data_IF_278318443218
#
_entry.id   IF_278318443218
#
_cell.length_a   1.000
_cell.length_b   1.000
_cell.length_c   1.000
_cell.angle_alpha   90.00
_cell.angle_beta   90.00
_cell.angle_gamma   90.00
#
_symmetry.space_group_name_H-M   'P 1'
#
loop_
_entity.id
_entity.type
_entity.pdbx_description
1 polymer ?
#
# COMPACT_ATOMS: atom_id res chain seq x y z
N UNK A 1 -34.93 -12.24 -31.80
CA UNK A 1 -35.84 -12.05 -31.56
C UNK A 1 -36.15 -12.91 -30.56
N UNK A 2 -36.53 -14.10 -30.90
CA UNK A 2 -37.91 -15.37 -30.52
C UNK A 2 -36.30 -15.72 -28.96
N UNK A 3 -35.09 -15.65 -28.92
CA UNK A 3 -34.47 -16.04 -27.71
C UNK A 3 -33.88 -15.06 -27.30
N UNK A 4 -34.06 -13.94 -27.24
CA UNK A 4 -33.96 -12.32 -26.16
C UNK A 4 -35.51 -12.76 -25.46
N UNK A 5 -36.67 -12.93 -25.96
CA UNK A 5 -37.95 -13.29 -25.31
C UNK A 5 -37.60 -14.36 -24.55
N UNK A 6 -37.00 -15.58 -24.76
CA UNK A 6 -36.93 -16.77 -24.04
C UNK A 6 -35.83 -16.93 -22.53
N UNK A 7 -34.79 -15.54 -22.91
CA UNK A 7 -34.01 -15.30 -21.70
C UNK A 7 -34.47 -14.31 -20.98
N UNK A 8 -35.20 -13.41 -20.99
CA UNK A 8 -36.58 -12.48 -20.16
C UNK A 8 -37.26 -13.48 -19.62
N UNK A 9 -37.80 -14.51 -20.27
CA UNK A 9 -38.95 -15.10 -19.13
C UNK A 9 -37.76 -16.25 -18.27
N UNK A 10 -36.45 -16.73 -18.45
CA UNK A 10 -36.15 -17.70 -17.84
C UNK A 10 -35.38 -16.62 -16.34
N UNK A 11 -35.03 -15.35 -16.94
CA UNK A 11 -34.71 -14.40 -15.72
C UNK A 11 -35.68 -13.97 -14.95
N UNK A 12 -36.92 -13.79 -15.42
CA UNK A 12 -38.23 -13.59 -14.87
C UNK A 12 -38.92 -14.71 -13.85
N UNK A 13 -38.37 -15.86 -14.43
CA UNK A 13 -38.90 -17.25 -13.48
C UNK A 13 -37.47 -17.37 -12.18
N UNK A 14 -36.47 -16.86 -12.61
CA UNK A 14 -35.17 -17.00 -11.78
C UNK A 14 -36.07 -16.08 -10.62
N UNK A 15 -35.83 -14.82 -11.07
CA UNK A 15 -36.28 -13.57 -10.09
C UNK A 15 -37.42 -14.31 -9.20
N UNK A 16 -38.05 -14.90 -9.82
CA UNK A 16 -39.83 -15.30 -9.25
C UNK A 16 -39.70 -16.17 -8.18
N UNK A 17 -38.67 -17.18 -8.57
CA UNK A 17 -37.96 -18.28 -7.31
C UNK A 17 -36.89 -17.57 -6.29
N UNK A 18 -36.55 -16.36 -6.79
CA UNK A 18 -35.73 -15.67 -5.62
C UNK A 18 -36.76 -15.29 -4.48
N UNK A 19 -37.69 -14.84 -5.25
CA UNK A 19 -38.93 -13.72 -4.34
C UNK A 19 -39.39 -15.13 -3.68
N UNK A 20 -39.74 -15.94 -3.89
CA UNK A 20 -40.71 -17.12 -3.28
C UNK A 20 -39.70 -17.46 -2.17
N UNK A 21 -38.25 -17.26 -2.42
CA UNK A 21 -37.54 -17.91 -1.41
C UNK A 21 -36.86 -17.08 -0.30
N UNK A 22 -37.14 -15.93 -0.57
CA UNK A 22 -37.50 -14.54 0.19
C UNK A 22 -38.62 -14.59 1.40
N UNK A 23 -39.40 -14.54 0.45
CA UNK A 23 -40.35 -14.41 1.26
C UNK A 23 -41.05 -15.61 2.29
N UNK A 24 -40.69 -17.06 1.54
CA UNK A 24 -40.60 -18.47 3.00
C UNK A 24 -39.62 -18.27 3.50
N UNK A 25 -38.58 -17.59 3.46
CA UNK A 25 -37.64 -17.39 4.67
C UNK A 25 -38.35 -16.92 6.00
N UNK A 26 -39.41 -15.67 5.84
CA UNK A 26 -39.60 -14.95 6.70
C UNK A 26 -40.85 -15.72 7.56
N UNK A 27 -41.50 -16.95 6.90
CA UNK A 27 -42.96 -17.57 8.01
C UNK A 27 -42.40 -18.77 8.20
N UNK A 28 -42.36 -18.97 9.22
CA UNK A 28 -42.14 -20.52 10.18
C UNK A 28 -41.62 -21.98 9.64
N UNK A 29 -40.14 -22.16 10.02
CA UNK A 29 -39.22 -23.41 9.87
C UNK A 29 -40.09 -24.61 10.85
N UNK A 30 -40.21 -25.52 9.92
CA UNK A 30 -40.72 -26.91 10.59
C UNK A 30 -41.35 -27.66 9.48
N UNK A 31 -42.01 -27.56 8.32
CA UNK A 31 -42.65 -29.13 8.02
C UNK A 31 -42.25 -28.71 6.75
N UNK A 32 -41.52 -28.08 5.44
CA UNK A 32 -41.47 -27.48 4.11
C UNK A 32 -39.60 -28.58 3.77
N UNK A 33 -39.54 -29.27 4.51
CA UNK A 33 -38.44 -29.87 3.61
C UNK A 33 -38.03 -31.07 2.99
N UNK A 34 -39.53 -31.56 2.77
CA UNK A 34 -39.89 -32.37 1.88
C UNK A 34 -40.40 -32.22 0.81
N UNK A 35 -41.00 -31.70 0.39
CA UNK A 35 -42.30 -31.07 -0.75
C UNK A 35 -41.78 -30.45 -1.50
N UNK A 36 -40.45 -29.33 -1.38
CA UNK A 36 -39.70 -28.56 -2.70
C UNK A 36 -39.18 -29.62 -3.71
N UNK A 37 -38.80 -30.69 -3.26
CA UNK A 37 -37.72 -31.61 -3.85
C UNK A 37 -38.31 -32.29 -4.49
N UNK A 38 -39.82 -32.41 -4.36
CA UNK A 38 -40.80 -33.50 -5.56
C UNK A 38 -40.97 -33.03 -6.50
N UNK A 39 -40.91 -31.07 -6.65
CA UNK A 39 -42.35 -30.55 -7.91
C UNK A 39 -41.70 -30.40 -8.91
N UNK A 40 -40.19 -29.77 -9.01
CA UNK A 40 -39.69 -29.52 -10.35
C UNK A 40 -39.92 -30.62 -11.68
N UNK A 41 -40.05 -32.07 -11.05
CA UNK A 41 -39.72 -33.01 -12.16
C UNK A 41 -40.66 -33.40 -13.16
N UNK A 42 -42.27 -32.98 -12.63
CA UNK A 42 -43.39 -32.95 -13.34
C UNK A 42 -43.56 -32.37 -14.52
N UNK A 43 -43.34 -30.40 -14.53
CA UNK A 43 -43.39 -29.66 -15.37
C UNK A 43 -42.10 -29.61 -16.61
N UNK A 44 -41.12 -30.48 -16.01
CA UNK A 44 -39.84 -30.54 -17.09
C UNK A 44 -40.01 -31.30 -18.49
N UNK A 45 -41.20 -32.36 -18.28
CA UNK A 45 -41.16 -33.18 -19.62
C UNK A 45 -42.10 -32.55 -20.47
N UNK A 46 -42.90 -31.69 -20.14
CA UNK A 46 -43.53 -31.48 -21.47
C UNK A 46 -43.10 -29.75 -22.45
N UNK A 47 -41.99 -29.21 -21.86
CA UNK A 47 -41.42 -28.20 -22.67
C UNK A 47 -39.91 -28.99 -23.43
N UNK A 48 -39.69 -29.98 -22.91
CA UNK A 48 -38.43 -30.95 -23.40
C UNK A 48 -38.29 -30.60 -25.16
N UNK A 49 -39.39 -31.94 -25.42
CA UNK A 49 -39.39 -31.71 -26.47
C UNK A 49 -38.76 -30.33 -27.72
N UNK A 50 -39.50 -29.03 -27.68
CA UNK A 50 -38.87 -27.62 -28.32
C UNK A 50 -37.64 -27.50 -28.11
N UNK A 51 -36.72 -28.06 -27.60
CA UNK A 51 -35.20 -27.55 -26.58
C UNK A 51 -33.86 -28.32 -27.19
N UNK A 52 -34.25 -28.86 -28.62
CA UNK A 52 -33.08 -29.94 -29.03
C UNK A 52 -32.33 -28.82 -29.67
N UNK A 53 -32.02 -27.14 -30.10
CA UNK A 53 -30.86 -26.78 -30.31
C UNK A 53 -30.13 -25.74 -29.72
N UNK A 54 -30.30 -25.70 -27.91
CA UNK A 54 -29.53 -25.41 -27.19
C UNK A 54 -28.90 -25.92 -25.68
N UNK A 55 -28.28 -27.24 -26.34
CA UNK A 55 -28.03 -28.03 -25.73
C UNK A 55 -26.26 -27.57 -25.51
N UNK A 56 -25.85 -27.56 -26.42
CA UNK A 56 -24.18 -27.00 -25.39
C UNK A 56 -24.40 -25.20 -24.76
N UNK A 57 -25.33 -24.68 -24.71
CA UNK A 57 -25.22 -23.30 -24.34
C UNK A 57 -25.73 -23.25 -22.57
N UNK A 58 -26.83 -24.46 -22.54
CA UNK A 58 -27.19 -24.90 -21.25
C UNK A 58 -26.27 -25.81 -20.71
N UNK A 59 -25.22 -26.70 -21.31
CA UNK A 59 -24.65 -27.37 -20.27
C UNK A 59 -23.58 -26.43 -20.00
N UNK A 60 -22.95 -25.84 -20.57
CA UNK A 60 -22.10 -24.26 -19.71
C UNK A 60 -22.53 -23.49 -19.06
N UNK A 61 -23.48 -23.38 -19.03
CA UNK A 61 -24.50 -22.71 -17.88
C UNK A 61 -24.63 -23.39 -16.97
N UNK A 62 -24.85 -24.53 -16.90
CA UNK A 62 -24.82 -25.82 -16.35
C UNK A 62 -23.54 -25.57 -15.19
N UNK A 63 -22.84 -25.59 -15.94
CA UNK A 63 -21.55 -25.91 -14.81
C UNK A 63 -20.80 -24.44 -14.35
N UNK A 64 -21.80 -23.37 -14.85
CA UNK A 64 -21.59 -22.01 -14.26
C UNK A 64 -22.55 -22.30 -12.91
N UNK A 65 -23.51 -22.42 -13.12
CA UNK A 65 -25.04 -22.34 -12.02
C UNK A 65 -24.56 -23.57 -10.90
N UNK A 66 -23.56 -24.62 -11.11
CA UNK A 66 -22.79 -25.06 -9.85
C UNK A 66 -21.53 -24.96 -9.19
N UNK A 67 -20.75 -23.56 -10.08
CA UNK A 67 -20.11 -22.80 -9.60
C UNK A 67 -20.60 -21.77 -8.51
N UNK A 68 -21.72 -21.13 -8.89
CA UNK A 68 -22.66 -20.15 -8.03
C UNK A 68 -23.08 -20.84 -7.12
N UNK A 69 -23.80 -22.02 -7.18
CA UNK A 69 -24.75 -22.62 -6.19
C UNK A 69 -23.22 -23.15 -5.08
N UNK A 70 -22.13 -23.24 -5.47
CA UNK A 70 -20.91 -23.91 -4.89
C UNK A 70 -20.75 -22.50 -4.35
N UNK A 71 -20.48 -21.21 -4.50
CA UNK A 71 -20.16 -19.88 -4.26
C UNK A 71 -20.99 -19.99 -3.23
N UNK A 72 -22.21 -19.93 -3.12
CA UNK A 72 -23.42 -19.78 -2.80
C UNK A 72 -23.68 -20.46 -1.13
N UNK A 73 -23.35 -21.42 -1.12
CA UNK A 73 -22.89 -22.85 -0.31
C UNK A 73 -21.57 -22.11 0.77
N UNK A 74 -20.87 -22.20 -0.41
CA UNK A 74 -19.15 -21.54 1.00
C UNK A 74 -19.45 -20.39 1.57
N UNK A 75 -20.39 -19.21 0.77
CA UNK A 75 -20.83 -18.73 2.01
C UNK A 75 -21.79 -18.76 3.10
N UNK A 76 -22.86 -19.51 2.64
CA UNK A 76 -23.61 -20.03 3.74
C UNK A 76 -22.61 -20.85 4.59
N UNK A 77 -22.05 -21.85 4.20
CA UNK A 77 -21.36 -22.60 5.54
C UNK A 77 -20.17 -22.08 6.02
N UNK A 78 -19.73 -20.83 5.62
CA UNK A 78 -18.45 -19.76 6.22
C UNK A 78 -19.41 -19.13 7.18
N UNK A 79 -20.86 -18.63 6.57
CA UNK A 79 -21.84 -17.66 7.52
C UNK A 79 -22.32 -18.61 8.58
N UNK A 80 -22.38 -20.06 8.54
CA UNK A 80 -23.13 -21.04 9.22
C UNK A 80 -21.89 -21.22 10.60
N UNK A 81 -20.76 -21.33 10.05
CA UNK A 81 -19.24 -21.67 11.08
C UNK A 81 -19.15 -20.43 12.12
N UNK A 82 -19.17 -18.84 11.55
CA UNK A 82 -18.97 -17.73 12.12
C UNK A 82 -20.52 -18.03 12.92
N UNK A 83 -21.40 -18.02 12.42
CA UNK A 83 -22.57 -18.20 13.44
C UNK A 83 -22.80 -19.34 14.75
N UNK A 84 -21.99 -20.70 14.25
CA UNK A 84 -22.02 -21.67 15.47
C UNK A 84 -20.54 -20.71 16.37
N UNK A 85 -19.40 -20.20 15.49
CA UNK A 85 -18.07 -20.03 16.91
C UNK A 85 -18.56 -18.94 17.42
N UNK A 86 -19.64 -17.93 17.03
CA UNK A 86 -20.01 -16.77 17.75
C UNK A 86 -21.04 -17.31 18.80
N UNK A 87 -21.66 -18.12 18.81
CA UNK A 87 -22.47 -18.45 19.64
C UNK A 87 -22.10 -19.44 21.10
N UNK A 88 -20.83 -20.09 20.28
CA UNK A 88 -20.50 -21.03 21.51
C UNK A 88 -19.06 -20.19 21.84
N UNK A 89 -18.47 -18.71 21.60
CA UNK A 89 -17.99 -18.03 22.08
C UNK A 89 -17.91 -17.77 23.09
N UNK A 90 -19.22 -17.31 24.33
CA UNK A 90 -18.94 -17.39 25.43
C UNK A 90 -18.86 -18.48 26.62
N UNK A 91 -18.67 -19.75 25.85
CA UNK A 91 -18.84 -21.04 26.72
C UNK A 91 -16.97 -21.52 26.98
N UNK A 92 -16.36 -20.99 26.31
CA UNK A 92 -14.72 -21.33 25.48
C UNK A 92 -13.90 -20.35 26.62
N UNK A 93 -12.73 -21.66 26.67
CA UNK A 93 -11.48 -20.83 28.03
C UNK A 93 -11.39 -19.70 26.73
N UNK A 94 -10.77 -18.72 27.77
CA UNK A 94 -10.07 -17.58 27.29
C UNK A 94 -8.90 -17.88 25.69
N UNK A 95 -8.26 -19.12 25.83
CA UNK A 95 -7.25 -19.01 24.98
C UNK A 95 -8.13 -19.43 23.85
N UNK A 96 -9.12 -20.44 23.91
CA UNK A 96 -9.82 -21.49 22.76
C UNK A 96 -10.63 -20.22 22.32
N UNK A 97 -11.47 -18.63 23.04
CA UNK A 97 -12.13 -17.92 22.23
C UNK A 97 -11.03 -16.97 21.28
N UNK A 98 -9.62 -16.76 21.81
CA UNK A 98 -8.94 -16.09 21.03
C UNK A 98 -8.50 -16.57 20.17
N UNK A 99 -8.13 -18.12 20.04
CA UNK A 99 -8.27 -18.75 18.31
C UNK A 99 -9.57 -18.68 18.07
N UNK A 100 -10.72 -18.88 18.25
CA UNK A 100 -11.95 -19.07 17.36
C UNK A 100 -12.11 -17.68 16.67
N UNK A 101 -11.69 -16.37 16.91
CA UNK A 101 -11.79 -15.00 16.63
C UNK A 101 -10.61 -15.21 15.69
N UNK A 102 -9.14 -15.47 16.00
CA UNK A 102 -8.36 -15.33 15.24
C UNK A 102 -8.73 -16.30 13.59
N UNK A 103 -9.01 -17.62 13.99
CA UNK A 103 -9.79 -18.42 12.65
C UNK A 103 -11.32 -17.44 12.11
N UNK A 104 -11.92 -16.86 12.82
CA UNK A 104 -12.98 -15.58 12.31
C UNK A 104 -12.86 -14.97 11.67
N UNK A 105 -11.86 -13.71 12.57
CA UNK A 105 -11.07 -13.15 11.24
C UNK A 105 -10.28 -13.60 10.01
N UNK A 106 -9.94 -14.41 10.03
CA UNK A 106 -8.99 -15.01 8.78
C UNK A 106 -9.86 -15.29 7.72
N UNK A 107 -10.94 -16.16 8.19
CA UNK A 107 -12.50 -16.70 7.34
C UNK A 107 -12.79 -15.45 6.71
N UNK A 108 -13.24 -13.93 7.41
CA UNK A 108 -13.78 -13.11 6.69
C UNK A 108 -12.74 -12.24 6.18
N UNK A 109 -11.25 -12.23 6.50
CA UNK A 109 -10.98 -11.20 5.36
C UNK A 109 -10.75 -12.31 4.33
N UNK A 110 -10.81 -13.71 4.18
CA UNK A 110 -10.27 -14.45 3.03
C UNK A 110 -11.82 -14.14 2.06
N UNK A 111 -12.75 -14.62 2.56
CA UNK A 111 -13.82 -13.87 1.98
C UNK A 111 -13.87 -12.07 1.24
N UNK A 112 -13.57 -11.06 2.46
CA UNK A 112 -13.35 -9.93 1.58
C UNK A 112 -12.32 -9.75 0.31
N UNK A 113 -11.44 -10.50 0.58
CA UNK A 113 -10.36 -10.53 -0.39
C UNK A 113 -10.33 -11.25 -1.80
N UNK A 114 -10.97 -12.73 -1.58
CA UNK A 114 -11.38 -13.68 -2.44
C UNK A 114 -12.45 -13.59 -3.49
N UNK A 115 -13.77 -13.02 -2.80
CA UNK A 115 -14.66 -12.37 -3.40
C UNK A 115 -14.75 -12.02 -4.20
N UNK A 116 -14.09 -10.36 -4.34
CA UNK A 116 -14.17 -10.02 -4.93
C UNK A 116 -12.99 -10.46 -6.30
N UNK A 117 -11.62 -10.90 -5.86
CA UNK A 117 -11.17 -11.59 -7.13
C UNK A 117 -11.95 -12.92 -7.92
N UNK A 118 -12.53 -13.43 -7.27
CA UNK A 118 -13.69 -14.55 -7.90
C UNK A 118 -14.53 -13.96 -8.70
N UNK A 119 -15.06 -12.73 -8.23
CA UNK A 119 -16.02 -12.02 -9.10
C UNK A 119 -15.66 -11.17 -10.37
N UNK A 120 -14.16 -10.41 -10.06
CA UNK A 120 -13.67 -10.05 -11.35
C UNK A 120 -12.96 -11.04 -12.18
N UNK A 121 -12.56 -12.57 -12.13
CA UNK A 121 -12.51 -13.62 -13.00
C UNK A 121 -14.01 -13.92 -13.47
N UNK A 122 -15.02 -13.86 -12.70
CA UNK A 122 -16.57 -14.14 -13.10
C UNK A 122 -16.91 -13.44 -14.46
N UNK A 123 -16.69 -11.91 -13.79
CA UNK A 123 -17.05 -11.05 -15.09
C UNK A 123 -16.11 -10.89 -16.43
N UNK A 124 -15.13 -11.11 -16.21
CA UNK A 124 -13.84 -11.05 -17.19
C UNK A 124 -14.26 -12.54 -17.86
N UNK A 125 -14.41 -13.75 -17.34
CA UNK A 125 -15.15 -14.95 -18.40
C UNK A 125 -16.47 -14.60 -19.04
N UNK A 126 -17.31 -13.92 -18.58
CA UNK A 126 -18.17 -13.33 -19.34
C UNK A 126 -18.51 -12.50 -20.37
N UNK A 127 -17.50 -11.32 -20.11
CA UNK A 127 -17.54 -10.24 -21.30
C UNK A 127 -16.50 -10.93 -21.99
N UNK A 128 -15.95 -12.20 -22.30
CA UNK A 128 -15.18 -12.91 -23.83
C UNK A 128 -16.48 -13.74 -24.49
N UNK A 129 -17.91 -13.84 -23.56
CA UNK A 129 -18.96 -14.86 -24.51
C UNK A 129 -20.34 -14.63 -24.60
N UNK A 130 -20.18 -13.02 -24.28
CA UNK A 130 -21.83 -12.31 -24.60
C UNK A 130 -21.68 -11.30 -25.20
N UNK A 131 -22.62 -10.75 -26.27
CA UNK A 131 -22.45 -9.45 -26.77
C UNK A 131 -22.31 -8.65 -25.89
N UNK A 132 -21.57 -7.45 -26.13
CA UNK A 132 -21.17 -6.47 -24.98
C UNK A 132 -21.82 -5.92 -24.15
N UNK A 133 -23.40 -5.80 -24.53
CA UNK A 133 -24.49 -4.93 -24.06
C UNK A 133 -25.02 -6.18 -22.62
N UNK A 134 -25.29 -7.25 -23.15
CA UNK A 134 -25.56 -8.28 -22.22
C UNK A 134 -24.13 -8.83 -21.26
N UNK A 135 -23.43 -8.68 -21.75
CA UNK A 135 -22.20 -8.49 -20.77
C UNK A 135 -22.24 -7.29 -19.48
N UNK A 136 -22.59 -5.75 -19.99
CA UNK A 136 -22.87 -5.03 -19.39
C UNK A 136 -24.46 -5.30 -18.41
N UNK A 137 -25.04 -5.59 -18.49
CA UNK A 137 -26.13 -5.84 -17.95
C UNK A 137 -26.17 -7.21 -16.87
N UNK A 138 -25.23 -8.05 -17.29
CA UNK A 138 -25.24 -9.25 -16.04
C UNK A 138 -23.39 -8.42 -14.99
N UNK A 139 -23.29 -7.86 -15.20
CA UNK A 139 -21.95 -6.99 -14.76
C UNK A 139 -22.69 -6.33 -13.27
N UNK A 140 -23.46 -5.45 -14.06
CA UNK A 140 -24.46 -4.40 -13.19
C UNK A 140 -25.53 -5.54 -12.10
N UNK A 141 -26.27 -6.45 -12.82
CA UNK A 141 -26.64 -7.31 -12.11
C UNK A 141 -26.11 -8.09 -10.96
N UNK A 142 -24.96 -8.58 -11.11
CA UNK A 142 -23.64 -9.03 -10.08
C UNK A 142 -23.53 -8.14 -8.65
N UNK A 143 -22.75 -6.81 -9.63
CA UNK A 143 -22.84 -5.71 -8.92
C UNK A 143 -23.89 -5.50 -7.90
N UNK A 144 -25.16 -5.36 -8.21
CA UNK A 144 -26.15 -5.20 -7.71
C UNK A 144 -26.40 -6.02 -6.32
N UNK A 145 -26.21 -7.55 -6.45
CA UNK A 145 -26.58 -8.32 -5.98
C UNK A 145 -25.41 -8.27 -5.13
N UNK A 146 -23.90 -8.29 -4.79
CA UNK A 146 -22.87 -8.10 -4.22
C UNK A 146 -22.76 -6.83 -3.46
N UNK A 147 -23.89 -5.88 -3.90
CA UNK A 147 -24.02 -4.82 -2.56
C UNK A 147 -24.95 -5.16 -2.04
N UNK A 148 -26.08 -5.32 -2.37
CA UNK A 148 -27.25 -5.83 -1.53
C UNK A 148 -26.85 -7.08 -0.74
N UNK A 149 -25.89 -7.74 -0.94
CA UNK A 149 -25.44 -8.91 0.25
C UNK A 149 -25.05 -8.23 1.17
N UNK A 150 -23.70 -7.32 0.48
CA UNK A 150 -23.21 -6.79 1.32
C UNK A 150 -23.71 -5.56 2.66
N UNK A 151 -24.52 -4.52 2.22
CA UNK A 151 -25.97 -4.24 2.65
C UNK A 151 -26.88 -5.24 3.48
N UNK A 152 -26.82 -6.20 3.71
CA UNK A 152 -27.75 -7.27 4.00
C UNK A 152 -27.03 -7.77 5.09
N UNK A 153 -25.90 -8.05 4.62
CA UNK A 153 -24.82 -8.53 5.92
C UNK A 153 -25.48 -7.87 7.26
N UNK A 154 -24.94 -6.43 7.58
CA UNK A 154 -25.43 -5.64 8.62
C UNK A 154 -26.53 -5.81 9.58
N UNK A 155 -27.83 -5.44 8.47
CA UNK A 155 -29.49 -5.99 9.01
C UNK A 155 -29.75 -7.23 9.38
N UNK A 156 -29.37 -8.30 9.19
CA UNK A 156 -29.65 -9.73 9.67
C UNK A 156 -28.74 -9.80 10.92
N UNK A 157 -27.31 -9.12 11.09
CA UNK A 157 -26.47 -9.59 12.21
C UNK A 157 -26.76 -8.35 12.66
N UNK A 158 -27.77 -7.83 13.51
CA UNK A 158 -27.33 -6.10 14.84
C UNK A 158 -26.40 -6.79 15.37
N UNK A 159 -26.62 -8.13 16.06
CA UNK A 159 -25.06 -8.26 16.66
C UNK A 159 -23.41 -8.49 16.07
N UNK A 160 -23.31 -8.11 14.85
CA UNK A 160 -21.99 -8.18 14.12
C UNK A 160 -21.40 -7.05 14.25
N UNK A 161 -21.98 -6.09 14.45
CA UNK A 161 -21.85 -4.91 15.36
C UNK A 161 -20.65 -4.59 16.32
N UNK A 162 -21.00 -5.82 17.11
CA UNK A 162 -20.48 -5.35 18.44
C UNK A 162 -18.85 -6.59 17.80
N UNK A 163 -19.25 -7.42 16.76
CA UNK A 163 -17.87 -8.29 16.71
C UNK A 163 -17.25 -7.72 15.40
N UNK A 164 -17.11 -6.72 14.73
CA UNK A 164 -16.70 -5.99 13.61
C UNK A 164 -15.74 -5.25 15.26
N UNK A 165 -13.97 -5.33 15.02
CA UNK A 165 -13.51 -4.93 16.01
C UNK A 165 -13.43 -3.55 16.03
N UNK A 166 -13.61 -2.86 17.21
CA UNK A 166 -14.04 -1.85 17.55
C UNK A 166 -12.64 -1.31 17.14
N UNK A 167 -12.26 -0.45 16.28
CA UNK A 167 -10.82 0.04 16.16
C UNK A 167 -10.05 0.52 17.54
N UNK A 168 -9.78 0.18 17.90
CA UNK A 168 -9.06 0.17 19.55
C UNK A 168 -7.58 0.96 18.94
N UNK A 169 -7.83 2.71 19.12
CA UNK A 169 -6.23 3.14 19.15
C UNK A 169 -5.78 3.17 20.36
N UNK A 170 -4.77 3.44 20.39
CA UNK A 170 -3.83 2.85 21.72
C UNK A 170 -2.40 3.90 21.15
N UNK A 171 -1.52 4.54 22.32
CA UNK A 171 -0.73 5.08 22.11
C UNK A 171 0.24 5.14 21.62
N UNK A 172 1.36 5.58 21.02
CA UNK A 172 2.69 5.36 20.31
C UNK A 172 3.38 4.35 21.89
N UNK A 173 3.52 4.85 22.98
CA UNK A 173 3.78 3.97 23.46
C UNK A 173 3.47 2.68 23.70
N UNK A 174 1.94 2.30 24.13
CA UNK A 174 1.71 1.07 23.86
C UNK A 174 1.60 -0.01 22.76
N UNK A 175 1.86 1.18 21.31
CA UNK A 175 2.21 0.44 19.83
C UNK A 175 3.54 -0.67 20.36
N UNK A 176 4.83 0.84 20.77
CA UNK A 176 6.11 -0.23 21.49
C UNK A 176 5.93 -1.16 21.85
N UNK A 177 5.77 -1.40 23.12
CA UNK A 177 5.26 -1.99 24.55
C UNK A 177 4.48 -3.49 23.78
N UNK A 178 3.50 -3.27 22.25
CA UNK A 178 3.11 -4.62 21.80
C UNK A 178 3.87 -5.49 20.72
N UNK A 179 5.17 -4.88 20.83
CA UNK A 179 6.37 -5.52 19.79
C UNK A 179 6.43 -5.16 18.37
N UNK A 180 6.17 -3.33 18.65
CA UNK A 180 6.34 -2.75 17.08
C UNK A 180 7.76 -1.91 17.62
N UNK A 181 9.01 -2.74 17.18
CA UNK A 181 10.32 -1.57 17.14
C UNK A 181 10.05 -1.30 16.06
N UNK A 182 10.81 0.37 16.41
CA UNK A 182 10.89 1.27 15.23
C UNK A 182 11.91 1.43 14.41
N UNK A 183 13.00 0.93 15.43
CA UNK A 183 14.73 0.85 14.88
C UNK A 183 14.94 -0.81 15.60
N UNK A 184 15.79 -1.54 14.91
CA UNK A 184 16.70 -2.46 14.88
C UNK A 184 17.93 -2.56 14.71
N UNK A 185 18.81 -3.34 15.16
CA UNK A 185 20.20 -3.13 14.73
C UNK A 185 20.22 -4.39 14.07
N UNK A 186 21.18 -3.69 13.06
CA UNK A 186 21.60 -4.71 11.72
C UNK A 186 23.13 -5.19 12.29
N UNK A 187 23.48 -6.22 11.94
CA UNK A 187 24.50 -6.78 12.46
C UNK A 187 25.56 -6.97 11.73
N UNK A 188 25.05 -6.84 10.30
CA UNK A 188 26.19 -6.97 9.76
C UNK A 188 26.85 -6.19 9.26
N UNK A 189 26.63 -4.57 9.38
CA UNK A 189 26.73 -3.19 9.29
C UNK A 189 27.07 -3.04 10.57
N UNK A 190 26.78 -3.38 11.38
CA UNK A 190 27.31 -2.52 12.89
C UNK A 190 26.68 -1.35 13.32
N UNK A 191 25.44 -0.76 12.93
CA UNK A 191 24.23 0.47 13.47
C UNK A 191 23.36 -0.02 13.23
N UNK A 192 22.51 1.08 13.95
CA UNK A 192 20.77 1.26 13.99
C UNK A 192 20.11 1.28 12.81
N UNK A 193 19.21 0.56 12.25
CA UNK A 193 18.44 0.70 11.05
C UNK A 193 16.88 1.34 11.24
N UNK A 194 16.37 1.48 10.49
CA UNK A 194 15.02 2.14 10.63
C UNK A 194 14.36 1.09 10.16
N UNK A 195 13.09 0.67 10.86
CA UNK A 195 12.07 -0.15 11.02
C UNK A 195 11.00 -0.05 9.92
N UNK A 196 10.09 -0.90 9.27
CA UNK A 196 9.12 -1.12 8.60
C UNK A 196 8.18 -0.27 10.07
N UNK A 197 8.20 -0.53 11.16
CA UNK A 197 6.87 0.03 12.00
C UNK A 197 7.17 1.15 12.50
N UNK A 198 8.93 1.56 12.29
CA UNK A 198 8.98 3.19 12.52
C UNK A 198 8.33 3.95 11.17
N UNK A 199 8.96 3.25 10.15
CA UNK A 199 8.44 3.84 8.72
C UNK A 199 6.93 3.92 8.70
N UNK A 200 6.14 3.02 9.38
CA UNK A 200 4.74 3.29 9.13
C UNK A 200 4.58 4.34 10.00
N UNK A 201 5.14 4.28 11.28
CA UNK A 201 4.62 5.33 12.07
C UNK A 201 5.07 6.78 11.52
N UNK A 202 5.76 6.96 11.09
CA UNK A 202 6.30 8.47 10.09
C UNK A 202 5.27 8.45 9.15
N UNK A 203 5.21 7.80 8.60
CA UNK A 203 4.09 8.08 6.98
C UNK A 203 2.69 8.27 7.30
N UNK A 204 2.24 7.45 8.32
CA UNK A 204 0.83 7.47 8.89
C UNK A 204 0.39 9.06 9.72
N UNK A 205 1.57 9.40 10.82
CA UNK A 205 1.33 10.93 11.37
C UNK A 205 1.35 12.12 10.06
N UNK A 206 2.21 11.69 9.09
CA UNK A 206 2.40 12.70 8.30
C UNK A 206 1.58 12.77 7.45
N UNK A 207 0.68 12.02 6.74
CA UNK A 207 -0.44 11.48 5.85
C UNK A 207 -1.63 12.46 7.13
N UNK A 208 -2.19 12.27 8.06
CA UNK A 208 -2.94 12.79 8.84
C UNK A 208 -2.38 14.16 8.61
N UNK A 209 -1.53 14.61 8.42
CA UNK A 209 -1.28 16.05 8.84
C UNK A 209 -1.26 16.60 7.31
N UNK A 210 -0.76 16.32 6.02
CA UNK A 210 -0.87 16.43 4.93
C UNK A 210 -2.44 16.20 3.99
N UNK A 211 -3.00 15.37 4.60
CA UNK A 211 -4.48 15.35 4.36
C UNK A 211 -5.49 16.11 4.96
N UNK A 212 -5.43 16.48 6.41
CA UNK A 212 -5.77 17.87 7.10
C UNK A 212 -5.71 19.29 6.31
N UNK A 213 -4.18 19.29 5.99
CA UNK A 213 -4.20 20.54 5.03
C UNK A 213 -5.32 20.75 3.60
N UNK A 214 -5.01 19.29 3.16
CA UNK A 214 -6.40 19.32 1.68
C UNK A 214 -7.48 19.44 2.08
N UNK A 215 -7.99 19.65 3.45
CA UNK A 215 -9.05 19.76 3.80
C UNK A 215 -9.42 20.85 4.28
N UNK A 216 -8.21 21.68 4.52
CA UNK A 216 -8.24 23.28 4.72
C UNK A 216 -8.33 23.23 6.35
N UNK A 217 -7.75 22.54 6.94
CA UNK A 217 -7.68 22.05 8.73
C UNK A 217 -6.28 22.34 8.87
N UNK A 218 -5.88 22.47 10.21
CA UNK A 218 -4.52 22.48 10.94
C UNK A 218 -4.79 22.69 11.92
N UNK A 219 -3.87 22.43 13.07
CA UNK A 219 -3.68 22.90 14.09
C UNK A 219 -2.51 23.76 14.46
N UNK A 220 -2.03 24.13 13.28
CA UNK A 220 -0.72 24.83 13.56
C UNK A 220 0.01 24.53 14.92
N UNK A 221 0.64 23.44 14.96
CA UNK A 221 0.99 23.09 16.42
C UNK A 221 0.77 22.55 17.48
N UNK A 222 -0.52 23.13 17.61
CA UNK A 222 -1.30 22.47 18.81
C UNK A 222 -2.03 20.89 19.15
N UNK A 223 -1.02 20.25 18.95
CA UNK A 223 -1.16 18.92 19.58
C UNK A 223 0.19 18.35 20.16
N UNK A 224 -0.19 17.62 21.06
CA UNK A 224 1.02 16.77 21.77
C UNK A 224 1.03 15.10 21.72
N UNK A 225 1.93 14.68 22.37
CA UNK A 225 2.10 13.11 22.08
C UNK A 225 1.10 12.13 22.63
N UNK A 226 0.04 12.43 23.87
CA UNK A 226 -1.08 12.27 24.14
C UNK A 226 -2.55 12.35 23.11
N UNK A 227 -2.55 13.12 22.05
CA UNK A 227 -3.29 13.28 21.31
C UNK A 227 -2.53 12.12 20.34
N UNK A 228 -1.45 11.40 20.09
CA UNK A 228 -0.86 10.27 18.95
C UNK A 228 -1.61 9.45 19.24
N UNK A 229 -2.92 8.36 18.08
CA UNK A 229 -3.25 7.52 18.03
C UNK A 229 -2.97 7.11 17.26
N UNK A 230 -2.65 5.22 17.41
CA UNK A 230 -2.72 4.67 16.29
C UNK A 230 -3.64 2.99 16.59
N UNK A 231 -3.99 3.17 15.31
CA UNK A 231 -5.34 1.95 15.48
C UNK A 231 -4.72 0.87 14.25
N UNK A 232 -5.61 -0.30 14.02
CA UNK A 232 -4.72 -1.25 13.08
C UNK A 232 -4.44 -1.23 11.93
N UNK A 233 -4.74 -0.25 11.13
CA UNK A 233 -4.33 0.76 9.74
C UNK A 233 -4.64 1.97 9.66
N UNK A 234 -4.43 2.16 11.06
CA UNK A 234 -5.22 3.88 10.89
C UNK A 234 -4.06 5.19 11.61
N UNK A 235 -3.81 5.91 11.21
CA UNK A 235 -3.40 7.02 12.39
C UNK A 235 -4.12 8.14 12.63
N UNK A 236 -4.15 8.88 13.87
CA UNK A 236 -4.60 9.81 14.09
C UNK A 236 -4.52 10.51 15.27
N UNK A 237 -4.55 12.30 14.67
CA UNK A 237 -4.18 12.62 16.04
C UNK A 237 -6.10 13.20 16.57
N UNK A 238 -6.14 12.97 17.79
CA UNK A 238 -7.73 13.25 18.66
C UNK A 238 -8.16 14.22 19.06
N UNK A 239 -7.26 15.42 18.84
CA UNK A 239 -7.57 16.69 18.67
C UNK A 239 -8.47 17.47 17.53
N UNK A 240 -8.86 17.97 17.60
CA UNK A 240 -9.56 18.82 16.64
C UNK A 240 -8.80 19.96 16.03
N UNK A 241 -8.56 19.70 14.58
CA UNK A 241 -7.88 20.69 13.90
C UNK A 241 -8.85 22.03 13.89
N UNK A 242 -8.75 22.99 14.40
CA UNK A 242 -9.42 24.50 14.61
C UNK A 242 -8.41 25.57 13.84
N UNK A 243 -7.57 25.45 12.93
CA UNK A 243 -6.67 26.89 12.66
C UNK A 243 -6.75 26.55 11.14
N UNK A 244 -6.90 27.84 10.41
CA UNK A 244 -6.72 27.85 9.05
C UNK A 244 -5.37 26.71 8.49
N UNK A 245 -5.86 26.41 7.53
CA UNK A 245 -4.52 25.70 6.52
C UNK A 245 -3.87 26.95 5.72
N UNK A 246 -3.23 27.27 6.51
CA UNK A 246 -1.84 28.03 6.15
C UNK A 246 -0.51 27.31 5.97
N UNK A 247 -0.01 27.77 4.95
CA UNK A 247 1.39 27.20 4.36
C UNK A 247 2.62 27.17 6.12
N UNK A 248 2.60 28.27 6.44
CA UNK A 248 2.80 27.72 7.33
C UNK A 248 2.74 27.43 8.94
N UNK A 249 1.31 27.40 8.99
CA UNK A 249 0.73 26.39 10.20
C UNK A 249 0.87 24.83 9.69
N UNK A 250 0.87 24.50 8.08
CA UNK A 250 1.52 23.31 8.00
C UNK A 250 2.57 22.79 8.56
N UNK A 251 3.62 23.99 8.33
CA UNK A 251 5.04 23.64 8.46
C UNK A 251 5.09 23.58 10.20
N UNK A 252 4.62 24.10 10.78
CA UNK A 252 4.47 23.75 12.56
C UNK A 252 3.65 22.62 12.95
N UNK A 253 2.84 22.23 12.19
CA UNK A 253 2.42 20.85 12.03
C UNK A 253 3.28 19.74 12.07
N UNK A 254 4.03 19.99 10.78
CA UNK A 254 4.79 19.25 10.58
C UNK A 254 6.28 18.74 11.35
N UNK A 255 6.43 20.21 11.83
CA UNK A 255 7.83 20.29 12.73
C UNK A 255 7.33 19.95 14.35
N UNK A 256 6.24 19.97 14.94
CA UNK A 256 5.68 19.51 16.12
C UNK A 256 5.37 17.86 15.64
N UNK A 257 5.32 17.14 14.58
CA UNK A 257 5.09 15.67 14.62
C UNK A 257 6.30 15.26 14.91
N UNK A 258 7.61 16.19 13.71
CA UNK A 258 9.11 15.96 14.43
C UNK A 258 9.37 15.07 15.69
N UNK A 259 8.95 16.91 16.39
CA UNK A 259 9.33 17.04 17.53
C UNK A 259 8.51 15.87 18.79
N UNK A 260 8.00 15.24 18.27
CA UNK A 260 7.13 14.17 19.12
C UNK A 260 7.56 13.10 18.64
N UNK A 261 7.91 12.79 17.50
CA UNK A 261 7.81 11.32 17.19
C UNK A 261 9.68 10.60 17.62
N UNK A 262 10.36 12.04 17.25
CA UNK A 262 12.07 11.90 17.18
C UNK A 262 12.64 10.85 18.51
N UNK A 263 11.89 11.52 19.47
CA UNK A 263 12.28 11.07 20.99
C UNK A 263 12.09 9.49 21.34
N UNK A 264 10.95 8.62 20.25
CA UNK A 264 10.75 7.16 20.20
C UNK A 264 12.02 6.37 19.17
N UNK A 265 12.68 7.49 18.63
CA UNK A 265 13.99 6.53 17.68
C UNK A 265 15.30 6.87 18.51
N UNK A 266 15.19 7.33 19.56
CA UNK A 266 16.28 7.85 20.22
C UNK A 266 16.73 6.49 20.49
N UNK A 267 18.22 6.37 19.88
CA UNK A 267 19.13 4.95 19.96
C UNK A 267 19.98 4.51 21.47
N UNK A 268 20.34 3.72 21.61
CA UNK A 268 21.18 3.68 23.47
C UNK A 268 22.71 4.50 23.17
N UNK A 269 22.90 5.01 21.73
CA UNK A 269 23.71 5.85 21.68
C UNK A 269 23.45 7.02 21.62
N UNK A 270 22.34 7.33 21.88
CA UNK A 270 21.34 8.32 21.72
C UNK A 270 21.56 9.30 20.76
N UNK A 271 21.63 8.85 19.72
CA UNK A 271 21.40 9.30 18.08
C UNK A 271 20.48 8.54 17.26
N UNK A 272 19.74 9.05 16.92
CA UNK A 272 19.03 8.11 15.61
C UNK A 272 19.56 8.17 14.43
N UNK A 273 18.74 7.14 13.85
CA UNK A 273 19.70 6.57 12.57
C UNK A 273 19.43 7.77 11.77
N UNK A 274 20.55 7.70 10.48
CA UNK A 274 20.85 8.74 9.82
C UNK A 274 19.71 9.74 8.66
N UNK A 275 18.62 8.10 8.33
CA UNK A 275 17.61 8.67 7.89
C UNK A 275 16.40 9.21 8.51
N UNK A 276 16.64 8.90 9.37
CA UNK A 276 15.35 9.49 10.46
C UNK A 276 16.03 10.72 10.86
N UNK A 277 17.65 11.12 11.17
CA UNK A 277 17.92 12.66 11.59
C UNK A 277 17.66 13.71 10.50
N UNK A 278 17.95 12.87 9.02
CA UNK A 278 17.04 13.75 7.74
C UNK A 278 15.65 13.94 7.78
N UNK A 279 15.14 12.82 7.88
CA UNK A 279 13.75 13.07 7.78
C UNK A 279 13.29 14.31 8.98
N UNK A 280 13.94 14.05 10.06
CA UNK A 280 13.85 15.11 11.10
C UNK A 280 13.85 16.51 10.51
N UNK A 281 14.99 16.98 10.33
CA UNK A 281 15.70 17.79 9.68
C UNK A 281 14.97 18.54 8.74
N UNK A 282 14.10 17.52 7.73
CA UNK A 282 13.42 18.07 6.61
C UNK A 282 11.69 18.83 6.98
N UNK A 283 11.91 18.00 8.46
CA UNK A 283 10.43 18.47 8.55
C UNK A 283 10.45 19.99 9.32
N UNK A 284 11.59 19.85 10.31
CA UNK A 284 11.77 21.36 11.19
C UNK A 284 12.70 22.53 10.61
N UNK A 285 13.11 22.18 9.51
CA UNK A 285 13.93 22.91 8.47
C UNK A 285 13.84 22.79 7.27
N UNK A 286 12.50 23.03 6.74
CA UNK A 286 12.38 22.59 5.64
C UNK A 286 12.95 23.29 4.33
N UNK A 287 13.26 22.59 2.77
CA UNK A 287 13.69 22.89 2.10
C UNK A 287 12.98 24.44 1.51
N UNK A 288 11.60 24.40 1.37
CA UNK A 288 10.87 25.93 1.05
C UNK A 288 10.62 25.84 2.13
N UNK A 289 11.11 27.49 2.48
CA UNK A 289 10.53 28.22 4.00
C UNK A 289 9.59 28.89 3.29
N UNK A 290 8.80 29.38 4.59
CA UNK A 290 7.48 30.14 4.35
C UNK A 290 7.58 31.38 4.59
N UNK A 291 8.47 31.83 4.37
CA UNK A 291 8.91 33.60 3.93
C UNK A 291 9.56 33.66 2.79
N UNK A 292 9.83 34.05 1.85
CA UNK A 292 8.08 34.88 1.17
C UNK A 292 7.45 33.57 0.98
N UNK A 293 5.99 33.67 1.26
CA UNK A 293 4.52 33.17 0.92
C UNK A 293 4.92 32.15 -0.58
N UNK A 294 5.41 30.78 -1.02
CA UNK A 294 5.51 30.66 -1.53
C UNK A 294 3.99 30.52 -2.74
N UNK A 295 4.84 29.93 -3.58
CA UNK A 295 3.28 29.80 -4.60
C UNK A 295 2.13 28.73 -4.33
N UNK A 296 1.58 28.61 -5.12
CA UNK A 296 0.72 27.31 -5.01
C UNK A 296 0.80 25.84 -5.44
N UNK A 297 1.71 26.09 -7.02
CA UNK A 297 2.29 25.24 -7.41
C UNK A 297 3.92 24.78 -6.51
N UNK A 298 4.41 25.80 -5.93
CA UNK A 298 5.48 25.38 -5.39
C UNK A 298 5.05 24.37 -4.35
N UNK A 299 4.24 25.02 -3.17
CA UNK A 299 3.32 24.19 -2.15
C UNK A 299 3.31 22.65 -2.28
N UNK A 300 2.36 22.75 -3.87
CA UNK A 300 2.05 21.07 -4.22
C UNK A 300 3.02 20.17 -4.87
N UNK A 301 4.02 20.79 -5.42
CA UNK A 301 5.43 20.68 -5.28
C UNK A 301 6.29 19.90 -3.82
N UNK A 302 6.07 20.63 -3.12
CA UNK A 302 6.64 20.56 -1.74
C UNK A 302 5.52 19.16 -1.20
N UNK A 303 3.73 19.07 -1.23
CA UNK A 303 3.35 18.04 -0.58
C UNK A 303 4.02 16.82 -1.23
N UNK A 304 3.89 16.80 -2.80
CA UNK A 304 4.31 15.87 -3.33
C UNK A 304 5.51 15.02 -2.78
N UNK A 305 6.36 15.91 -2.69
CA UNK A 305 7.67 15.74 -2.41
C UNK A 305 7.64 14.67 -0.49
N UNK A 306 6.99 15.57 0.26
CA UNK A 306 6.71 14.97 1.45
C UNK A 306 5.79 13.71 1.41
N UNK A 307 4.83 14.03 0.70
CA UNK A 307 4.02 12.35 1.24
C UNK A 307 5.37 10.88 0.39
N UNK A 308 6.51 11.50 -0.40
CA UNK A 308 7.48 10.42 -1.02
C UNK A 308 8.78 10.72 -0.49
N UNK A 309 8.82 11.19 0.50
CA UNK A 309 9.89 11.52 0.95
C UNK A 309 10.65 10.81 0.92
N UNK A 310 12.46 10.20 0.89
CA UNK A 310 13.35 9.02 1.13
C UNK A 310 13.18 8.44 2.13
N UNK A 311 13.42 8.56 3.89
CA UNK A 311 13.11 8.02 4.72
C UNK A 311 12.05 7.16 4.99
N UNK A 312 10.32 8.06 4.56
CA UNK A 312 9.52 7.30 4.26
C UNK A 312 9.17 6.22 3.89
N UNK A 313 10.35 5.57 2.47
CA UNK A 313 10.27 4.63 1.94
C UNK A 313 11.09 3.36 2.37
N UNK A 314 10.76 2.09 1.86
CA UNK A 314 11.50 1.38 2.50
C UNK A 314 12.87 1.35 1.09
N UNK A 315 13.97 0.86 1.66
CA UNK A 315 15.59 1.56 1.00
C UNK A 315 15.68 1.45 -0.49
N UNK A 316 15.53 -0.45 -0.59
CA UNK A 316 15.31 -0.65 -1.42
C UNK A 316 14.68 -0.39 -2.98
N UNK A 317 13.22 0.31 -2.17
CA UNK A 317 12.76 1.37 -3.25
C UNK A 317 13.18 2.63 -3.60
N UNK A 318 14.21 2.91 -2.77
CA UNK A 318 14.88 4.53 -2.99
C UNK A 318 15.72 4.31 -3.99
N UNK A 319 16.83 3.18 -3.74
CA UNK A 319 18.11 2.26 -4.74
C UNK A 319 17.50 2.41 -6.23
N UNK A 320 16.27 2.01 -6.21
CA UNK A 320 15.86 1.10 -8.14
C UNK A 320 15.39 2.63 -8.31
N UNK A 321 14.66 3.29 -7.55
CA UNK A 321 14.23 4.78 -7.80
C UNK A 321 15.30 5.68 -8.43
N UNK A 322 16.48 5.95 -7.87
CA UNK A 322 17.58 6.53 -8.16
C UNK A 322 17.82 5.67 -9.65
N UNK A 323 17.80 4.43 -9.75
CA UNK A 323 18.76 3.78 -10.57
C UNK A 323 17.69 3.86 -11.89
N UNK A 324 16.68 3.68 -11.93
CA UNK A 324 15.97 4.19 -13.40
C UNK A 324 15.32 5.89 -13.00
N UNK A 325 15.46 7.03 -12.69
CA UNK A 325 16.06 7.56 -13.00
C UNK A 325 17.09 8.19 -13.61
N UNK A 326 18.54 7.37 -13.54
CA UNK A 326 19.66 7.27 -14.40
C UNK A 326 19.06 7.07 -15.56
N UNK A 327 18.22 5.61 -16.25
CA UNK A 327 18.28 5.22 -17.03
C UNK A 327 17.62 6.13 -17.58
N UNK A 328 16.40 6.41 -16.94
CA UNK A 328 15.33 7.79 -17.87
C UNK A 328 16.19 8.63 -18.68
N UNK A 329 17.01 9.08 -17.52
CA UNK A 329 17.91 10.64 -17.53
C UNK A 329 18.76 10.17 -19.14
N UNK A 330 19.39 8.79 -19.31
CA UNK A 330 20.37 8.59 -20.27
C UNK A 330 19.33 8.03 -22.00
N UNK A 331 18.60 8.18 -21.00
CA UNK A 331 17.24 7.61 -22.72
C UNK A 331 16.41 9.81 -23.32
N UNK A 332 16.71 10.40 -22.60
CA UNK A 332 16.23 11.89 -22.52
C UNK A 332 16.99 12.34 -23.87
N UNK A 333 16.26 13.25 -24.71
CA UNK A 333 17.07 14.30 -25.42
C UNK A 333 17.65 15.33 -24.62
N UNK A 334 18.46 16.39 -25.31
CA UNK A 334 19.73 17.59 -24.63
C UNK A 334 18.78 18.05 -23.60
N UNK A 335 17.37 18.89 -24.22
CA UNK A 335 16.79 19.72 -23.41
C UNK A 335 16.27 18.84 -21.76
N UNK A 336 15.78 17.48 -22.08
CA UNK A 336 15.29 16.96 -20.66
C UNK A 336 16.45 16.67 -19.86
N UNK A 337 17.74 16.38 -20.35
CA UNK A 337 18.44 15.82 -19.47
C UNK A 337 19.45 17.20 -19.19
N UNK A 338 19.89 18.18 -19.51
CA UNK A 338 19.84 19.11 -18.83
C UNK A 338 18.91 19.62 -17.66
N UNK A 339 17.81 19.58 -17.55
CA UNK A 339 16.19 19.80 -17.01
C UNK A 339 17.05 18.55 -15.50
N UNK A 340 17.65 17.76 -15.93
CA UNK A 340 17.44 16.41 -14.56
C UNK A 340 18.98 16.79 -14.15
N UNK A 341 19.95 17.46 -14.90
CA UNK A 341 21.36 17.71 -14.31
C UNK A 341 21.54 18.99 -13.98
N UNK A 342 20.03 19.47 -14.23
CA UNK A 342 20.16 20.75 -13.04
C UNK A 342 19.44 20.45 -11.99
N UNK A 343 18.79 19.97 -11.69
CA UNK A 343 17.87 18.66 -10.55
C UNK A 343 19.13 18.62 -9.54
N UNK A 344 20.27 17.37 -10.19
CA UNK A 344 20.92 17.24 -9.49
C UNK A 344 22.20 18.25 -9.31
N UNK A 345 22.25 19.25 -10.17
CA UNK A 345 23.51 20.25 -9.51
C UNK A 345 23.31 21.03 -8.92
N UNK A 346 22.18 21.08 -7.53
CA UNK A 346 21.55 21.75 -6.99
C UNK A 346 21.66 21.16 -5.13
N UNK A 347 21.95 20.12 -5.64
CA UNK A 347 21.92 18.86 -4.47
C UNK A 347 23.24 19.33 -3.64
N UNK A 348 23.28 19.99 -2.23
CA UNK A 348 23.99 20.19 -1.52
C UNK A 348 24.54 18.94 -1.00
N UNK A 349 26.25 18.53 -1.62
CA UNK A 349 26.72 17.33 -1.20
C UNK A 349 27.65 18.19 0.22
N UNK A 350 27.90 17.37 0.53
CA UNK A 350 28.67 16.96 2.38
C UNK A 350 29.81 16.82 1.35
N UNK A 351 30.84 18.66 1.57
CA UNK A 351 31.78 18.34 1.13
C UNK A 351 33.14 17.42 1.31
N UNK A 352 32.80 15.90 2.26
CA UNK A 352 33.67 15.50 2.42
C UNK A 352 32.66 13.86 2.20
N UNK A 353 31.66 14.10 1.14
CA UNK A 353 30.97 12.75 1.13
C UNK A 353 32.20 11.15 0.39
N UNK A 354 33.16 12.18 -0.13
CA UNK A 354 34.30 11.08 -0.31
C UNK A 354 34.89 10.65 0.45
N UNK A 355 35.53 11.32 1.35
CA UNK A 355 36.02 11.48 2.66
C UNK A 355 35.52 10.48 3.95
N UNK A 356 33.93 10.78 3.78
CA UNK A 356 33.31 9.47 4.68
C UNK A 356 32.84 8.15 3.77
N UNK A 357 33.15 8.27 2.52
CA UNK A 357 33.20 7.12 2.07
C UNK A 357 34.11 6.29 2.21
N UNK A 358 35.43 6.54 2.73
CA UNK A 358 37.24 6.16 2.57
C UNK A 358 36.92 6.06 4.09
N UNK A 359 36.87 6.93 4.59
CA UNK A 359 37.19 6.90 6.29
C UNK A 359 35.89 5.55 6.98
N UNK A 360 35.15 5.59 6.43
CA UNK A 360 33.93 4.56 7.21
C UNK A 360 34.18 3.22 7.36
N UNK A 361 34.83 3.21 5.89
CA UNK A 361 36.11 1.93 6.07
C UNK A 361 34.96 0.60 5.43
N UNK A 362 33.76 0.42 4.93
CA UNK A 362 32.97 -0.22 4.74
C UNK A 362 33.13 0.10 3.08
N UNK A 363 33.28 -2.33 3.23
CA UNK A 363 33.77 -2.52 1.72
C UNK A 363 33.43 -2.57 0.47
N UNK A 364 32.34 -1.89 0.61
CA UNK A 364 31.30 -2.17 -0.18
C UNK A 364 31.28 -0.30 -0.95
N UNK A 365 31.39 0.35 0.29
CA UNK A 365 31.48 1.61 0.03
C UNK A 365 33.25 1.81 -0.89
N UNK A 366 33.91 1.43 -0.67
CA UNK A 366 35.38 1.67 -0.75
C UNK A 366 35.46 0.87 -2.13
N UNK A 367 34.82 0.13 -2.40
CA UNK A 367 34.98 -0.95 -3.33
C UNK A 367 34.62 -0.01 -5.00
N UNK A 368 33.33 0.62 -4.90
CA UNK A 368 32.74 1.04 -5.52
C UNK A 368 33.75 2.72 -6.09
N UNK A 369 34.03 2.87 -4.80
CA UNK A 369 34.93 4.15 -4.86
C UNK A 369 36.09 4.13 -5.43
N UNK A 370 37.04 2.90 -4.95
CA UNK A 370 38.26 2.56 -5.46
C UNK A 370 38.20 1.86 -6.92
N UNK A 371 36.71 1.55 -7.60
CA UNK A 371 36.77 0.14 -8.83
C UNK A 371 37.46 1.03 -9.83
N UNK A 372 38.79 0.40 -10.15
CA UNK A 372 39.77 0.51 -11.24
C UNK A 372 40.44 1.75 -11.46
N UNK A 373 40.42 2.30 -10.39
CA UNK A 373 41.38 3.52 -9.89
C UNK A 373 42.56 3.72 -10.53
N UNK A 374 43.06 2.78 -9.64
CA UNK A 374 44.33 2.14 -10.06
C UNK A 374 45.06 1.72 -11.84
N UNK A 375 43.83 1.39 -12.22
CA UNK A 375 44.64 1.31 -13.49
C UNK A 375 44.79 2.51 -14.65
N UNK A 376 46.15 2.58 -14.69
CA UNK A 376 46.92 3.77 -15.20
C UNK A 376 46.05 4.32 -16.54
N UNK A 377 45.17 3.36 -17.70
CA UNK A 377 44.62 3.30 -18.70
C UNK A 377 43.15 3.69 -18.68
N UNK A 378 42.36 3.77 -17.26
CA UNK A 378 40.69 4.32 -16.86
C UNK A 378 41.05 5.62 -16.65
N UNK A 379 40.71 6.41 -17.35
CA UNK A 379 40.74 7.70 -17.23
C UNK A 379 39.28 8.39 -17.12
N UNK A 380 38.22 7.34 -17.02
CA UNK A 380 36.77 7.78 -16.98
C UNK A 380 36.25 7.65 -15.36
N UNK A 381 37.15 6.92 -14.53
CA UNK A 381 36.23 6.15 -13.33
C UNK A 381 36.78 7.00 -11.88
N UNK A 382 37.42 8.44 -11.84
CA UNK A 382 37.45 9.34 -10.73
C UNK A 382 36.17 9.69 -10.85
N UNK A 383 35.90 9.75 -9.37
CA UNK A 383 35.01 10.83 -8.87
C UNK A 383 35.84 11.91 -8.13
N UNK A 384 34.79 12.94 -8.56
CA UNK A 384 35.18 14.33 -8.03
C UNK A 384 34.27 14.97 -6.68
N UNK A 385 34.85 16.16 -6.13
CA UNK A 385 33.84 16.32 -5.27
C UNK A 385 32.69 17.35 -6.33
N UNK A 386 31.50 16.63 -5.90
CA UNK A 386 30.32 17.77 -6.92
C UNK A 386 28.75 16.41 -7.06
N UNK A 387 27.83 16.80 -6.70
CA UNK A 387 26.00 16.40 -7.22
C UNK A 387 26.18 15.35 -8.49
N UNK A 388 26.71 15.65 -9.25
CA UNK A 388 27.23 14.92 -10.08
C UNK A 388 27.64 13.77 -9.85
N UNK A 389 28.57 13.80 -9.41
CA UNK A 389 29.94 12.74 -8.88
C UNK A 389 29.12 11.87 -8.17
N UNK A 390 28.22 12.44 -6.79
CA UNK A 390 27.46 11.74 -6.04
C UNK A 390 26.51 10.63 -6.59
N UNK A 391 25.57 11.83 -6.94
CA UNK A 391 24.86 10.66 -8.08
C UNK A 391 25.43 9.68 -8.89
N UNK A 392 26.27 9.64 -9.77
CA UNK A 392 27.22 8.71 -10.40
C UNK A 392 27.67 7.86 -9.79
N UNK A 393 28.31 7.92 -8.21
CA UNK A 393 28.63 7.35 -7.18
C UNK A 393 27.47 6.03 -6.64
N UNK A 394 26.32 6.54 -6.44
CA UNK A 394 25.24 6.01 -5.93
C UNK A 394 23.92 5.37 -7.07
N UNK A 395 24.63 5.98 -8.50
CA UNK A 395 24.54 4.57 -9.69
C UNK A 395 25.06 3.37 -9.44
N UNK A 396 26.67 3.86 -9.32
CA UNK A 396 27.54 2.31 -9.15
C UNK A 396 27.43 1.66 -8.09
N UNK A 397 27.04 2.28 -7.02
CA UNK A 397 26.50 1.62 -6.22
C UNK A 397 25.72 0.42 -5.99
N UNK A 398 24.46 0.91 -6.28
CA UNK A 398 23.26 0.14 -6.59
C UNK A 398 23.31 -0.82 -7.66
N UNK A 399 24.07 -0.85 -8.89
CA UNK A 399 24.20 -1.34 -10.24
C UNK A 399 25.11 -2.44 -10.04
N UNK A 400 26.06 -2.27 -8.99
CA UNK A 400 27.79 -2.89 -8.92
C UNK A 400 28.35 -3.42 -7.73
N UNK A 401 27.54 -2.72 -6.27
CA UNK A 401 27.66 -2.70 -5.10
C UNK A 401 27.60 -4.48 -4.46
N UNK A 402 26.83 -4.74 -5.01
CA UNK A 402 26.66 -6.25 -4.87
C UNK A 402 27.05 -7.29 -6.02
N UNK A 403 28.09 -6.43 -6.82
CA UNK A 403 29.01 -7.80 -7.99
C UNK A 403 29.78 -8.17 -6.81
N UNK A 404 30.20 -9.99 -7.90
CA UNK A 404 31.18 -10.99 -7.56
C UNK A 404 32.38 -10.60 -7.71
N UNK A 405 33.28 -10.76 -6.99
CA UNK A 405 34.80 -10.59 -6.75
C UNK A 405 35.78 -11.10 -7.85
N UNK A 406 36.64 -11.15 -8.42
CA UNK A 406 37.53 -11.49 -9.42
C UNK A 406 37.33 -12.30 -9.62
N UNK A 407 36.90 -13.39 -8.56
CA UNK A 407 37.14 -14.78 -8.23
C UNK A 407 35.34 -15.52 -8.87
N UNK A 408 34.53 -14.60 -8.75
CA UNK A 408 32.85 -15.16 -8.94
C UNK A 408 32.26 -15.65 -7.77
N UNK A 409 32.67 -14.89 -6.44
CA UNK A 409 31.79 -15.00 -5.41
C UNK A 409 31.55 -13.54 -5.55
N UNK A 410 29.90 -14.03 -4.99
CA UNK A 410 28.92 -13.06 -4.54
C UNK A 410 29.09 -12.65 -3.44
N UNK A 411 29.51 -10.96 -3.44
CA UNK A 411 30.34 -10.51 -2.29
C UNK A 411 29.06 -10.04 -1.27
N UNK A 412 27.64 -9.97 -0.97
CA UNK A 412 26.89 -9.41 -0.62
C UNK A 412 26.12 -11.10 -0.62
N UNK A 413 25.83 -11.04 0.86
CA UNK A 413 24.65 -12.26 1.21
C UNK A 413 23.20 -11.75 1.00
N UNK A 414 22.79 -10.44 1.34
CA UNK A 414 21.97 -9.83 1.25
C UNK A 414 22.14 -8.14 0.91
N UNK A 415 21.14 -8.15 -0.48
CA UNK A 415 21.38 -6.62 -0.96
C UNK A 415 20.77 -5.84 -0.57
N UNK A 416 19.76 -6.17 0.70
CA UNK A 416 19.41 -5.02 1.72
C UNK A 416 20.59 -4.18 2.45
N UNK A 417 21.09 -4.99 3.03
CA UNK A 417 22.91 -4.43 3.68
C UNK A 417 23.33 -3.07 2.80
N UNK A 418 22.98 -3.25 1.15
CA UNK A 418 23.45 -1.95 0.46
C UNK A 418 22.55 -1.29 0.33
N UNK A 419 20.97 -1.09 0.72
CA UNK A 419 20.16 -0.02 0.39
C UNK A 419 20.35 0.61 1.52
N UNK A 420 20.45 -0.02 3.10
CA UNK A 420 20.07 0.27 4.60
C UNK A 420 21.38 1.33 4.78
N UNK A 421 22.79 0.89 3.96
CA UNK A 421 24.11 1.59 4.12
C UNK A 421 23.76 3.38 3.14
N UNK A 422 23.42 2.86 2.47
CA UNK A 422 23.10 4.07 1.66
C UNK A 422 21.77 4.82 1.74
N UNK A 423 20.76 4.62 2.71
CA UNK A 423 20.16 4.90 3.34
C UNK A 423 20.32 6.37 4.51
N UNK A 424 21.62 5.14 5.36
CA UNK A 424 22.33 5.94 6.81
C UNK A 424 23.37 7.39 5.79
N UNK A 425 24.32 6.58 5.28
CA UNK A 425 25.17 7.57 4.77
C UNK A 425 24.91 8.78 4.11
N UNK A 426 24.03 8.64 2.84
CA UNK A 426 23.77 9.36 1.47
C UNK A 426 22.31 9.70 1.72
N UNK A 427 21.47 9.96 3.28
CA UNK A 427 20.41 10.03 3.40
C UNK A 427 20.06 11.66 2.68
N UNK A 428 20.65 12.58 3.28
CA UNK A 428 20.06 13.93 2.59
C UNK A 428 20.56 14.36 1.27
N UNK A 429 21.76 13.80 0.79
CA UNK A 429 21.67 13.72 -0.82
C UNK A 429 21.07 13.00 -1.42
N UNK A 430 20.26 11.83 -0.71
CA UNK A 430 19.11 11.65 -1.67
C UNK A 430 17.54 12.12 -1.64
N UNK A 431 17.50 12.98 -0.31
CA UNK A 431 16.35 14.09 0.00
C UNK A 431 16.23 15.02 -0.87
N UNK A 432 17.51 15.64 -0.75
CA UNK A 432 17.71 16.99 -1.49
C UNK A 432 17.39 16.48 -3.34
N UNK A 433 17.96 15.52 -3.46
CA UNK A 433 17.61 14.83 -5.26
C UNK A 433 16.11 14.83 -5.44
N UNK A 434 15.37 14.41 -4.24
CA UNK A 434 13.84 14.09 -4.40
C UNK A 434 13.43 14.93 -4.97
N UNK A 435 13.94 16.36 -4.03
CA UNK A 435 12.70 17.20 -4.21
C UNK A 435 13.43 18.18 -5.35
N UNK A 436 14.28 18.24 -5.94
CA UNK A 436 15.00 19.00 -6.25
C UNK A 436 14.79 18.54 -7.72
N UNK A 437 14.59 16.99 -8.01
CA UNK A 437 13.64 16.37 -9.31
C UNK A 437 12.08 16.73 -9.22
N UNK A 438 11.54 16.63 -7.98
CA UNK A 438 10.04 17.29 -8.02
C UNK A 438 9.96 18.51 -8.50
N UNK A 439 10.80 19.23 -8.16
CA UNK A 439 11.18 20.99 -8.75
C UNK A 439 10.98 21.26 -9.89
N UNK A 440 12.28 21.08 -10.33
CA UNK A 440 12.70 21.42 -11.73
C UNK A 440 11.97 19.92 -12.92
N UNK A 441 11.77 18.72 -12.42
CA UNK A 441 11.34 18.28 -13.82
C UNK A 441 9.89 17.75 -13.49
N UNK A 442 9.12 18.34 -12.30
CA UNK A 442 7.98 17.51 -12.14
C UNK A 442 7.64 15.79 -12.05
N UNK A 443 8.95 15.15 -11.81
CA UNK A 443 8.60 13.94 -11.95
C UNK A 443 7.83 13.50 -13.81
N UNK A 444 7.99 14.12 -14.60
CA UNK A 444 6.79 13.94 -15.50
C UNK A 444 7.80 13.11 -16.73
N UNK A 445 7.48 12.76 -18.00
CA UNK A 445 7.86 11.97 -19.53
C UNK A 445 8.82 10.97 -18.82
N UNK A 446 9.82 11.10 -19.38
CA UNK A 446 10.73 9.55 -19.05
C UNK A 446 10.51 9.04 -17.70
N UNK A 447 10.28 10.29 -16.55
CA UNK A 447 10.62 9.76 -15.08
C UNK A 447 9.29 9.63 -14.60
N UNK A 448 7.69 9.71 -15.01
CA UNK A 448 6.91 9.06 -14.91
C UNK A 448 6.39 7.61 -14.03
N UNK A 449 7.28 6.88 -15.06
CA UNK A 449 7.43 5.68 -14.71
C UNK A 449 8.41 5.45 -13.20
N UNK A 450 9.11 5.88 -13.37
CA UNK A 450 10.35 5.84 -11.94
C UNK A 450 9.69 6.67 -10.83
N UNK A 451 8.85 7.85 -10.88
CA UNK A 451 7.94 8.34 -10.07
C UNK A 451 6.59 7.18 -9.77
N UNK A 452 5.81 7.18 -10.68
CA UNK A 452 5.11 6.05 -10.03
C UNK A 452 5.14 4.77 -9.39
N UNK A 453 6.65 3.83 -9.82
CA UNK A 453 6.93 2.77 -8.64
C UNK A 453 7.63 3.51 -7.45
N UNK A 454 7.97 4.64 -7.18
CA UNK A 454 8.38 4.94 -6.17
C UNK A 454 7.34 5.60 -5.21
N UNK A 455 6.53 5.72 -5.67
CA UNK A 455 5.40 6.28 -4.79
C UNK A 455 4.07 5.84 -4.26
N UNK A 456 4.10 4.34 -4.59
CA UNK A 456 3.08 3.29 -3.95
C UNK A 456 3.27 3.00 -2.69
#
# INVERSE_FOLDING_TARGET
MAAVQSVKSVLSLLTWILWIYVLLGEYHYGYLKLIVLSWPFVMFEQHFKRLQLAIPLLFRLGHWAIWFCALVCMTDLGCSYIRAAVLISPFLSRKTARKAAWYTRKTFHYMRVALPAVLVILCEGVRHMLPTDLARLFCQCVLTIVMAIVAWIPSVFPGLKRFLPRVTYISIEQYLDEGHPVTTFHETLNFQVYTSDGRNLWQGFIDVILNAYDQNKSWAGNFQDEDLRIGANEYKIDREATEDATYENLLLDLAQIANLLIRHFITENQFPPGCVQELYASLTEPLLPAVPVPSPQAIQKFLKFMRNYPGLKHPRRTSTFISKVFQAARAMGAAQYASVMTAVSRVQVPQDWMNVTEELGYPLLNRTFWFDRLNPYNQMNLYNDGPDELFRFLRNLFEHGGDYDRLGRQMLHDMEDLDYLAAEVFASGMAQLVWHLVLECEMTGLLEHAWKDYSI
#
